data_IF_177654569484
#
_entry.id   IF_177654569484
#
_cell.length_a   1.000
_cell.length_b   1.000
_cell.length_c   1.000
_cell.angle_alpha   90.00
_cell.angle_beta   90.00
_cell.angle_gamma   90.00
#
_symmetry.space_group_name_H-M   'P 1'
#
loop_
_entity.id
_entity.type
_entity.pdbx_description
1 polymer ?
#
# COMPACT_ATOMS: atom_id res chain seq x y z
N UNK A 1 28.38 49.61 -10.24
CA UNK A 1 28.17 47.85 -10.73
C UNK A 1 29.29 47.79 -11.26
N UNK A 2 29.93 46.56 -10.84
CA UNK A 2 31.35 45.95 -10.77
C UNK A 2 31.70 45.28 -9.60
N UNK A 3 31.44 44.18 -9.38
CA UNK A 3 32.53 43.61 -8.61
C UNK A 3 32.46 41.70 -8.57
N UNK A 4 33.32 41.21 -8.30
CA UNK A 4 33.38 40.29 -7.98
C UNK A 4 32.61 38.58 -8.24
N UNK A 5 33.51 37.53 -8.81
CA UNK A 5 33.41 36.56 -8.82
C UNK A 5 34.81 35.97 -9.62
N UNK A 6 35.97 35.81 -9.01
CA UNK A 6 37.19 35.03 -9.20
C UNK A 6 37.67 34.77 -8.06
N UNK A 7 37.00 33.39 -7.65
CA UNK A 7 38.03 32.87 -6.45
C UNK A 7 38.20 30.92 -6.96
N UNK A 8 39.40 30.65 -7.06
CA UNK A 8 39.80 28.86 -7.43
C UNK A 8 39.79 28.52 -8.83
N UNK A 9 40.85 28.99 -9.54
CA UNK A 9 41.65 28.43 -10.48
C UNK A 9 43.18 28.36 -9.69
N UNK A 10 43.93 27.13 -9.81
CA UNK A 10 45.03 27.06 -9.81
C UNK A 10 45.84 27.24 -8.12
N UNK A 11 46.35 25.98 -8.00
CA UNK A 11 47.33 25.25 -8.11
C UNK A 11 47.66 24.29 -7.31
N UNK A 12 48.82 23.16 -7.99
CA UNK A 12 49.60 22.20 -7.03
C UNK A 12 48.86 20.66 -7.24
N UNK A 13 48.40 19.96 -8.75
CA UNK A 13 48.86 18.57 -8.77
C UNK A 13 50.82 19.01 -9.37
N UNK A 14 51.51 17.97 -9.16
CA UNK A 14 52.62 17.55 -8.76
C UNK A 14 52.87 16.12 -8.87
N UNK A 15 53.05 15.64 -10.09
CA UNK A 15 53.31 14.67 -10.05
C UNK A 15 53.58 13.76 -11.68
N UNK A 16 54.83 14.16 -11.96
CA UNK A 16 55.08 13.59 -13.08
C UNK A 16 56.64 14.55 -13.31
N UNK A 17 57.79 15.22 -13.05
CA UNK A 17 58.69 14.55 -14.19
C UNK A 17 59.86 14.06 -13.55
N UNK A 18 60.76 13.19 -13.90
CA UNK A 18 61.94 12.83 -14.05
C UNK A 18 62.51 13.69 -15.26
N UNK A 19 63.50 14.34 -14.76
CA UNK A 19 65.09 14.41 -14.90
C UNK A 19 65.64 15.92 -14.58
N UNK A 20 67.22 15.36 -13.76
CA UNK A 20 68.22 15.75 -14.09
C UNK A 20 68.05 17.49 -13.00
N UNK A 21 69.14 17.85 -12.32
CA UNK A 21 69.47 19.12 -11.50
C UNK A 21 69.17 18.54 -9.92
N UNK A 22 70.90 18.43 -9.33
CA UNK A 22 70.98 18.66 -8.20
C UNK A 22 70.67 20.05 -7.22
N UNK A 23 69.43 20.10 -6.43
CA UNK A 23 68.93 21.91 -5.64
C UNK A 23 67.62 21.53 -4.98
N UNK A 24 66.96 20.39 -4.92
CA UNK A 24 65.43 20.24 -4.58
C UNK A 24 65.15 19.43 -3.61
N UNK A 25 65.75 18.54 -2.69
CA UNK A 25 65.73 17.92 -1.62
C UNK A 25 65.30 18.77 -0.81
N UNK A 26 64.94 19.55 -0.25
CA UNK A 26 64.57 20.08 1.30
C UNK A 26 62.88 19.82 1.15
N UNK A 27 62.62 20.63 -0.14
CA UNK A 27 60.72 21.35 -0.52
C UNK A 27 60.33 20.25 -0.57
N UNK A 28 60.67 18.86 -0.84
CA UNK A 28 59.69 17.85 -1.35
C UNK A 28 59.25 16.91 0.16
N UNK A 29 60.79 16.86 1.07
CA UNK A 29 60.83 16.28 2.82
C UNK A 29 59.59 17.11 3.61
N UNK A 30 59.70 18.41 3.59
CA UNK A 30 58.65 18.92 4.14
C UNK A 30 57.09 18.96 3.54
N UNK A 31 56.80 18.67 2.54
CA UNK A 31 55.41 18.59 2.14
C UNK A 31 55.14 17.07 2.32
N UNK A 32 55.82 16.10 1.93
CA UNK A 32 55.73 14.77 2.76
C UNK A 32 55.73 14.66 4.46
N UNK A 33 56.07 15.44 5.30
CA UNK A 33 56.26 16.07 6.57
C UNK A 33 54.55 16.46 6.68
N UNK A 34 54.03 17.22 5.79
CA UNK A 34 52.96 18.21 6.21
C UNK A 34 51.79 16.70 5.85
N UNK A 35 51.75 16.25 4.95
CA UNK A 35 50.72 15.51 4.64
C UNK A 35 50.39 14.58 5.71
N UNK A 36 51.91 13.61 6.00
CA UNK A 36 52.02 12.59 6.81
C UNK A 36 51.01 13.19 8.37
N UNK A 37 50.98 14.54 8.57
CA UNK A 37 50.74 15.36 9.90
C UNK A 37 49.51 15.21 9.57
N UNK A 38 48.57 15.66 8.88
CA UNK A 38 47.04 15.81 8.38
C UNK A 38 46.98 14.60 7.94
N UNK A 39 47.21 13.51 7.81
CA UNK A 39 46.91 12.45 7.29
C UNK A 39 46.88 11.53 8.87
N UNK A 40 47.50 11.56 9.17
CA UNK A 40 47.36 11.16 10.94
C UNK A 40 46.34 11.99 11.99
N UNK A 41 46.41 13.28 11.55
CA UNK A 41 45.45 14.12 12.57
C UNK A 41 43.97 13.23 12.03
N UNK A 42 43.86 12.98 10.81
CA UNK A 42 42.49 12.57 10.34
C UNK A 42 42.14 11.33 10.76
N UNK A 43 43.20 10.36 11.05
CA UNK A 43 42.93 9.01 11.41
C UNK A 43 42.36 8.69 12.91
N UNK A 44 43.26 10.30 13.79
CA UNK A 44 42.70 10.11 14.78
C UNK A 44 41.79 10.63 15.47
N UNK A 45 41.28 11.51 14.44
CA UNK A 45 40.22 12.25 14.73
C UNK A 45 39.00 11.57 14.14
N UNK A 46 39.27 10.54 13.44
CA UNK A 46 37.96 9.41 13.17
C UNK A 46 37.78 8.53 14.22
N UNK A 47 39.10 7.92 14.73
CA UNK A 47 39.46 6.87 16.04
C UNK A 47 38.39 7.40 16.98
N UNK A 48 38.38 9.11 17.64
CA UNK A 48 37.63 9.41 18.73
C UNK A 48 36.57 9.14 18.28
N UNK A 49 36.00 9.95 17.26
CA UNK A 49 34.89 9.51 16.46
C UNK A 49 34.04 8.70 17.03
N UNK A 50 34.86 7.17 16.62
CA UNK A 50 33.83 5.58 16.64
C UNK A 50 34.02 5.47 17.76
N UNK A 51 34.90 5.34 18.79
CA UNK A 51 35.03 5.73 20.07
C UNK A 51 33.59 6.01 20.56
N UNK A 52 33.62 7.48 20.34
CA UNK A 52 32.20 8.09 20.72
C UNK A 52 31.05 7.53 20.59
N UNK A 53 31.09 7.34 19.06
CA UNK A 53 29.82 6.72 18.33
C UNK A 53 29.76 5.14 19.21
N UNK A 54 30.28 4.61 19.52
CA UNK A 54 30.41 3.31 20.18
C UNK A 54 29.53 3.57 21.25
N UNK A 55 30.34 4.51 22.40
CA UNK A 55 29.81 4.89 23.60
C UNK A 55 28.04 5.42 23.11
N UNK A 56 27.57 5.97 22.36
CA UNK A 56 26.45 6.46 22.46
C UNK A 56 25.55 5.13 21.55
N UNK A 57 26.03 4.24 20.87
CA UNK A 57 25.19 2.93 20.58
C UNK A 57 24.86 2.02 21.72
N UNK A 58 25.64 1.78 22.73
CA UNK A 58 25.78 1.81 24.03
C UNK A 58 24.60 1.94 24.87
N UNK A 59 24.81 3.59 25.03
CA UNK A 59 23.60 4.42 25.74
C UNK A 59 22.19 3.81 25.57
N UNK A 60 22.20 4.42 23.73
CA UNK A 60 21.09 3.80 23.10
C UNK A 60 20.35 2.82 23.78
N UNK A 61 21.04 1.26 23.53
CA UNK A 61 20.56 0.08 23.86
C UNK A 61 20.43 -0.07 25.61
N UNK A 62 21.15 0.56 26.25
CA UNK A 62 20.83 0.80 27.54
C UNK A 62 19.13 1.50 28.33
N UNK A 63 18.98 2.70 27.24
CA UNK A 63 17.75 3.41 27.46
C UNK A 63 17.10 2.36 26.57
N UNK A 64 16.89 1.74 25.91
CA UNK A 64 16.41 0.60 24.93
C UNK A 64 15.88 -0.32 25.60
N UNK A 65 16.53 -0.84 26.85
CA UNK A 65 16.32 -1.93 27.94
C UNK A 65 15.96 -0.78 28.85
N UNK A 66 16.19 0.00 29.39
CA UNK A 66 15.03 0.59 30.84
C UNK A 66 13.75 0.80 30.09
N UNK A 67 13.73 1.55 28.88
CA UNK A 67 12.46 1.51 28.60
C UNK A 67 11.75 0.37 28.55
N UNK A 68 11.78 -0.91 28.15
CA UNK A 68 11.19 -2.27 28.18
C UNK A 68 11.20 -2.43 29.87
N UNK A 69 12.09 -2.70 30.19
CA UNK A 69 12.05 -2.95 31.91
C UNK A 69 10.70 -1.76 32.53
N UNK A 70 10.58 -1.23 31.88
CA UNK A 70 9.61 0.01 32.65
C UNK A 70 8.14 0.00 32.01
N UNK A 71 8.02 -0.23 30.63
CA UNK A 71 6.94 -0.71 30.33
C UNK A 71 6.36 -2.59 31.19
N UNK A 72 6.92 -3.32 31.31
CA UNK A 72 6.53 -4.69 31.92
C UNK A 72 7.05 -4.17 34.04
N UNK A 73 7.47 -3.39 34.03
CA UNK A 73 7.45 -3.26 35.55
C UNK A 73 8.29 -3.98 36.65
N UNK A 74 9.35 -4.65 35.98
CA UNK A 74 10.33 -5.40 36.10
C UNK A 74 11.41 -4.52 36.92
N UNK A 75 12.72 -4.90 37.52
CA UNK A 75 13.29 -4.27 38.71
C UNK A 75 14.85 -4.81 37.56
N UNK A 76 15.42 -6.09 37.79
CA UNK A 76 16.20 -6.79 36.97
C UNK A 76 16.54 -6.34 35.40
N UNK A 77 17.45 -5.87 35.10
CA UNK A 77 17.79 -5.45 33.73
C UNK A 77 18.36 -6.94 33.16
N UNK A 78 18.98 -8.08 33.75
CA UNK A 78 19.08 -9.15 33.44
C UNK A 78 18.56 -9.86 32.90
N UNK A 79 16.86 -10.00 33.10
CA UNK A 79 16.00 -10.46 32.76
C UNK A 79 15.34 -9.86 31.47
N UNK A 80 15.52 -8.33 30.78
CA UNK A 80 16.00 -8.07 29.45
C UNK A 80 16.52 -8.31 28.56
N UNK A 81 17.88 -9.06 29.20
CA UNK A 81 18.68 -8.96 28.51
C UNK A 81 19.10 -10.69 28.00
N UNK A 82 18.08 -11.04 26.53
CA UNK A 82 18.06 -12.22 25.98
C UNK A 82 19.66 -12.45 25.28
N UNK A 83 20.08 -13.75 24.84
CA UNK A 83 21.50 -14.03 24.11
C UNK A 83 21.71 -13.72 23.01
N UNK A 84 20.10 -13.55 22.19
CA UNK A 84 20.05 -12.95 20.88
C UNK A 84 20.15 -11.87 20.75
N UNK A 85 19.46 -10.83 21.58
CA UNK A 85 19.52 -9.55 21.95
C UNK A 85 21.15 -8.82 22.09
N UNK A 86 21.70 -9.66 22.48
CA UNK A 86 23.55 -9.23 23.16
C UNK A 86 23.98 -9.76 21.86
N UNK A 87 24.00 -10.84 21.20
CA UNK A 87 24.66 -11.12 19.69
C UNK A 87 24.13 -9.88 18.84
N UNK A 88 22.94 -9.42 18.77
CA UNK A 88 23.16 -8.52 17.77
C UNK A 88 23.62 -7.46 17.86
N UNK A 89 23.45 -6.71 19.39
CA UNK A 89 24.30 -5.29 20.03
C UNK A 89 25.75 -5.61 19.87
N UNK A 90 26.45 -6.95 20.42
CA UNK A 90 27.41 -7.23 19.81
C UNK A 90 27.86 -7.12 18.40
N UNK A 91 27.49 -7.54 17.06
CA UNK A 91 27.00 -7.37 16.25
C UNK A 91 27.28 -5.91 15.51
N UNK A 92 25.96 -5.34 16.01
CA UNK A 92 26.23 -3.36 15.52
C UNK A 92 27.58 -3.10 16.15
N UNK A 93 28.14 -3.21 17.34
CA UNK A 93 29.02 -2.83 17.91
C UNK A 93 30.56 -3.27 16.76
N UNK A 94 30.40 -3.97 16.65
CA UNK A 94 31.89 -4.93 15.92
C UNK A 94 31.42 -4.16 14.81
N UNK A 95 30.60 -4.10 13.59
CA UNK A 95 30.58 -3.21 12.41
C UNK A 95 30.99 -2.11 12.83
N UNK A 96 30.76 -0.83 13.52
CA UNK A 96 30.74 0.22 13.92
C UNK A 96 32.10 0.22 14.54
N UNK A 97 32.86 -0.72 15.11
CA UNK A 97 34.59 -0.56 15.60
C UNK A 97 35.26 -0.17 14.20
N UNK A 98 34.84 -1.46 12.90
CA UNK A 98 35.87 -0.88 11.91
C UNK A 98 36.14 0.07 11.49
N UNK A 99 37.13 0.83 11.54
CA UNK A 99 38.02 1.36 11.07
C UNK A 99 38.79 2.04 11.04
N UNK A 100 39.83 3.00 10.15
CA UNK A 100 41.42 2.87 9.80
C UNK A 100 41.78 3.58 11.06
N UNK A 101 42.47 2.57 11.85
CA UNK A 101 43.23 2.78 12.86
C UNK A 101 44.13 3.73 12.49
N UNK A 102 44.74 4.92 13.71
CA UNK A 102 45.91 5.37 13.32
C UNK A 102 47.28 4.51 13.21
N UNK A 103 48.01 4.07 12.20
CA UNK A 103 49.27 3.75 11.91
C UNK A 103 49.44 3.38 10.27
N UNK A 104 50.61 2.84 9.86
CA UNK A 104 51.50 2.69 8.83
C UNK A 104 51.41 1.22 8.22
N UNK A 105 50.05 0.30 8.02
CA UNK A 105 50.08 -1.20 8.34
C UNK A 105 49.61 -1.17 6.14
N UNK A 106 50.58 -1.60 5.57
CA UNK A 106 50.85 -2.00 3.80
C UNK A 106 50.15 -3.34 3.91
N UNK A 107 49.33 -3.76 2.98
CA UNK A 107 49.03 -4.95 2.23
C UNK A 107 49.71 -4.76 1.23
N UNK A 108 50.34 -6.10 0.37
CA UNK A 108 51.00 -6.22 -0.88
C UNK A 108 49.13 -6.47 -1.49
N UNK A 109 48.92 -6.06 -2.63
CA UNK A 109 47.56 -6.28 -3.15
C UNK A 109 48.29 -6.49 -4.95
N UNK A 110 47.78 -7.78 -5.33
CA UNK A 110 48.42 -8.84 -6.46
C UNK A 110 46.77 -8.57 -7.25
N UNK A 111 47.32 -7.72 -8.10
CA UNK A 111 46.21 -7.56 -9.10
C UNK A 111 46.57 -7.78 -11.12
N UNK A 112 45.63 -8.55 -11.12
CA UNK A 112 46.19 -8.80 -12.78
C UNK A 112 45.25 -7.36 -13.80
N UNK A 113 46.26 -7.00 -14.33
CA UNK A 113 45.71 -5.86 -15.20
C UNK A 113 45.42 -5.94 -16.69
N UNK A 114 43.57 -5.96 -16.72
CA UNK A 114 43.30 -6.46 -17.85
C UNK A 114 43.56 -5.48 -19.55
N UNK A 115 44.07 -4.12 -18.84
CA UNK A 115 44.36 -3.26 -19.80
C UNK A 115 45.81 -3.39 -20.74
N UNK A 116 46.81 -4.34 -19.77
CA UNK A 116 48.31 -4.71 -19.76
C UNK A 116 48.26 -5.89 -20.46
N UNK A 117 47.68 -6.34 -21.33
CA UNK A 117 48.22 -7.63 -21.65
C UNK A 117 47.79 -9.05 -20.59
N UNK A 118 47.37 -8.71 -19.65
CA UNK A 118 47.33 -9.27 -18.18
C UNK A 118 48.65 -9.62 -17.35
N UNK A 119 49.52 -8.42 -17.47
CA UNK A 119 50.59 -8.30 -16.91
C UNK A 119 50.15 -8.38 -15.14
N UNK A 120 50.86 -9.20 -14.32
CA UNK A 120 50.51 -9.16 -12.43
C UNK A 120 51.07 -7.89 -11.74
N UNK A 121 50.61 -7.37 -11.77
CA UNK A 121 51.16 -6.25 -11.05
C UNK A 121 50.89 -5.93 -9.33
N UNK A 122 52.38 -6.17 -8.64
CA UNK A 122 51.56 -6.31 -7.03
C UNK A 122 52.32 -5.18 -6.82
N UNK A 123 50.85 -4.10 -6.07
CA UNK A 123 51.40 -3.12 -5.37
C UNK A 123 51.34 -3.09 -3.89
N UNK A 124 52.12 -2.28 -2.89
CA UNK A 124 51.50 -1.99 -1.70
C UNK A 124 50.43 -1.50 -1.35
N UNK A 125 49.53 -1.41 -1.42
CA UNK A 125 48.31 -0.72 -0.84
C UNK A 125 48.18 -0.76 0.65
N UNK A 126 47.93 0.48 1.43
CA UNK A 126 47.39 0.91 2.42
C UNK A 126 46.32 -0.02 2.76
N UNK A 127 46.18 -0.42 4.26
CA UNK A 127 45.21 -1.53 4.27
C UNK A 127 43.89 -0.51 4.94
N UNK A 128 44.17 0.78 5.33
CA UNK A 128 43.10 1.59 5.29
C UNK A 128 42.08 1.38 4.36
N UNK A 129 42.62 1.25 2.91
CA UNK A 129 41.63 1.21 1.99
C UNK A 129 40.32 0.33 1.65
N UNK A 130 40.75 -0.89 2.69
CA UNK A 130 39.79 -2.41 2.57
C UNK A 130 38.98 -2.00 3.83
N UNK A 131 39.81 -0.90 5.17
CA UNK A 131 38.87 -0.79 6.44
C UNK A 131 38.25 0.32 6.04
N UNK A 132 38.35 1.03 5.17
CA UNK A 132 37.07 2.59 4.89
C UNK A 132 36.02 1.95 4.27
N UNK A 133 36.00 0.87 3.36
CA UNK A 133 34.65 0.45 2.68
C UNK A 133 33.50 -0.07 4.03
N UNK A 134 34.19 -0.97 4.91
CA UNK A 134 32.86 -1.10 6.14
C UNK A 134 32.04 -0.10 6.97
N UNK A 135 33.08 1.43 6.19
CA UNK A 135 32.82 3.12 7.45
C UNK A 135 31.25 3.12 6.50
N UNK A 136 31.20 2.86 5.58
CA UNK A 136 29.71 2.83 4.71
C UNK A 136 28.62 2.02 5.27
N UNK A 137 28.82 0.83 5.87
CA UNK A 137 27.92 -0.08 6.62
C UNK A 137 27.00 1.00 7.69
N UNK A 138 28.16 1.92 8.52
CA UNK A 138 27.11 2.95 8.89
C UNK A 138 26.36 3.90 8.59
N UNK A 139 25.83 4.05 7.43
CA UNK A 139 24.67 4.59 6.93
C UNK A 139 23.18 3.46 7.18
N UNK A 140 23.42 2.92 7.77
CA UNK A 140 22.09 2.23 8.64
C UNK A 140 21.49 2.70 9.75
N UNK A 141 22.49 3.36 10.67
CA UNK A 141 22.15 4.54 11.80
C UNK A 141 21.29 5.42 11.25
N UNK A 142 21.54 6.40 10.04
CA UNK A 142 20.96 7.53 9.66
C UNK A 142 19.92 6.87 9.65
N UNK A 143 19.28 5.65 8.97
CA UNK A 143 18.24 5.24 8.61
C UNK A 143 17.54 5.34 9.99
N UNK A 144 18.52 4.55 10.79
CA UNK A 144 17.20 4.47 12.22
C UNK A 144 17.56 5.54 12.98
N UNK A 145 18.05 6.61 12.70
CA UNK A 145 17.61 8.35 13.39
C UNK A 145 16.51 8.75 12.70
N UNK A 146 16.33 8.42 11.58
CA UNK A 146 15.50 9.46 10.57
C UNK A 146 14.12 8.34 10.96
N UNK A 147 14.15 7.23 11.15
CA UNK A 147 13.05 6.42 11.95
C UNK A 147 12.88 6.68 13.35
N UNK A 148 13.33 7.13 14.01
CA UNK A 148 13.27 7.76 15.28
C UNK A 148 12.90 9.23 15.57
N UNK A 149 13.32 10.22 14.46
CA UNK A 149 12.65 11.47 14.85
C UNK A 149 11.42 11.40 13.84
N UNK A 150 10.76 10.74 13.26
CA UNK A 150 9.64 10.86 12.54
C UNK A 150 8.73 10.64 13.34
N UNK A 151 7.85 12.33 13.59
CA UNK A 151 6.82 12.53 14.43
C UNK A 151 5.82 11.66 13.73
N UNK A 152 5.63 11.09 12.89
CA UNK A 152 4.45 10.01 12.27
C UNK A 152 4.77 8.95 13.33
N UNK A 153 5.33 8.81 13.13
CA UNK A 153 5.44 6.89 13.93
C UNK A 153 6.05 6.79 15.43
N UNK A 154 6.40 8.29 16.18
CA UNK A 154 6.73 8.34 17.39
C UNK A 154 5.63 9.26 18.14
N UNK A 155 4.38 9.66 17.74
CA UNK A 155 3.07 10.31 18.05
C UNK A 155 2.63 9.19 18.89
N UNK A 156 1.72 9.59 20.22
CA UNK A 156 1.46 8.79 21.54
C UNK A 156 0.11 8.22 20.47
N UNK A 157 -0.65 9.24 19.56
CA UNK A 157 -1.93 8.73 18.95
C UNK A 157 -1.71 7.34 17.77
N UNK A 158 -0.51 7.43 17.13
CA UNK A 158 0.12 6.41 15.82
C UNK A 158 0.12 5.27 16.86
N UNK A 159 1.07 5.55 18.09
CA UNK A 159 1.39 4.13 18.68
C UNK A 159 0.12 3.21 19.49
N UNK A 160 -0.74 4.40 20.28
CA UNK A 160 -2.21 3.67 20.41
C UNK A 160 -2.78 2.57 19.17
N UNK A 161 -2.89 3.72 18.06
CA UNK A 161 -3.66 2.81 16.52
C UNK A 161 -2.90 1.45 16.54
N UNK A 162 -1.74 1.72 16.37
CA UNK A 162 -1.02 0.29 16.29
C UNK A 162 -1.20 -0.51 17.45
N UNK A 163 -0.64 -0.29 18.40
CA UNK A 163 -1.64 -1.64 19.81
C UNK A 163 -2.68 -2.45 19.82
N UNK A 164 -3.64 -1.11 19.05
CA UNK A 164 -5.26 -1.78 19.20
C UNK A 164 -5.08 -2.84 17.92
N UNK A 165 -4.33 -2.21 16.52
CA UNK A 165 -4.23 -3.42 15.74
C UNK A 165 -3.12 -4.46 15.70
N UNK A 166 -2.69 -4.66 16.62
CA UNK A 166 -1.38 -5.49 17.03
C UNK A 166 -0.59 -5.31 16.38
N UNK A 167 -0.11 -3.77 15.28
CA UNK A 167 1.11 -3.94 14.31
C UNK A 167 2.08 -3.50 15.49
N UNK A 168 2.66 -3.79 15.35
CA UNK A 168 4.24 -3.67 15.58
C UNK A 168 4.98 -2.48 14.81
N UNK A 169 6.20 -1.58 15.24
CA UNK A 169 6.53 -0.19 14.51
C UNK A 169 7.95 -1.10 14.07
N UNK A 170 7.72 -1.95 13.59
CA UNK A 170 9.13 -1.82 12.64
C UNK A 170 9.43 -1.34 11.44
N UNK A 171 10.93 -1.50 11.50
CA UNK A 171 11.49 -0.90 10.29
C UNK A 171 10.78 -0.89 8.63
N UNK A 172 11.20 -2.14 8.73
CA UNK A 172 10.06 -2.43 7.24
C UNK A 172 8.87 -1.87 7.18
N UNK A 173 7.79 -1.80 8.48
CA UNK A 173 6.42 -0.82 8.34
C UNK A 173 7.36 -0.11 7.61
N UNK A 174 7.85 0.86 8.32
CA UNK A 174 8.06 2.48 8.43
C UNK A 174 8.45 2.24 6.76
N UNK A 175 9.72 1.76 6.49
CA UNK A 175 10.18 2.04 4.87
C UNK A 175 8.84 1.61 3.92
N UNK A 176 8.14 0.36 4.40
CA UNK A 176 6.90 0.38 3.69
C UNK A 176 5.84 1.82 3.14
N UNK A 177 5.84 2.33 4.95
CA UNK A 177 4.64 3.56 4.72
C UNK A 177 5.67 4.77 3.76
N UNK A 178 6.41 4.76 4.38
CA UNK A 178 6.77 5.78 3.20
C UNK A 178 7.35 5.84 1.89
N UNK A 179 7.57 4.54 1.41
CA UNK A 179 7.10 4.23 -0.11
C UNK A 179 6.15 4.24 -0.77
N UNK A 180 4.99 4.55 0.35
CA UNK A 180 3.56 4.52 0.06
C UNK A 180 3.39 5.90 0.10
N UNK A 181 3.63 6.85 0.81
CA UNK A 181 3.10 8.00 0.85
C UNK A 181 4.16 9.16 0.00
N UNK A 182 5.39 9.14 -0.27
CA UNK A 182 6.34 9.86 -1.47
C UNK A 182 7.11 8.96 -1.76
N UNK A 183 6.70 8.28 -2.74
CA UNK A 183 7.51 6.93 -3.57
C UNK A 183 8.92 7.66 -4.26
N UNK A 184 8.21 8.46 -4.93
CA UNK A 184 9.29 9.21 -5.97
C UNK A 184 10.57 9.60 -5.01
N UNK A 185 10.23 10.60 -4.43
CA UNK A 185 11.37 11.51 -3.68
C UNK A 185 12.14 10.02 -2.76
N UNK A 186 11.32 9.42 -2.07
CA UNK A 186 12.72 8.43 -1.42
C UNK A 186 13.30 8.26 -2.69
N UNK A 187 12.73 7.32 -3.26
CA UNK A 187 13.48 6.55 -4.66
C UNK A 187 14.59 7.49 -4.72
N UNK A 188 14.39 8.61 -5.22
CA UNK A 188 15.04 9.73 -5.73
C UNK A 188 16.57 10.05 -4.91
N UNK A 189 16.11 10.27 -3.60
CA UNK A 189 17.14 10.15 -2.53
C UNK A 189 17.88 8.98 -2.32
N UNK A 190 17.48 7.63 -2.31
CA UNK A 190 18.09 6.30 -2.46
C UNK A 190 19.14 6.13 -3.44
N UNK A 191 18.48 6.35 -5.10
CA UNK A 191 19.08 6.68 -6.40
C UNK A 191 20.71 7.09 -6.05
N UNK A 192 20.37 8.29 -5.64
CA UNK A 192 21.34 9.64 -5.58
C UNK A 192 22.49 8.85 -4.91
N UNK A 193 22.13 8.94 -3.56
CA UNK A 193 22.93 8.44 -2.59
C UNK A 193 24.09 7.12 -3.03
N UNK A 194 23.02 5.74 -3.68
CA UNK A 194 23.95 4.86 -4.04
C UNK A 194 24.70 5.13 -5.00
N UNK A 195 24.30 6.07 -6.07
CA UNK A 195 25.10 6.48 -7.01
C UNK A 195 26.41 7.11 -6.52
N UNK A 196 26.46 8.04 -5.34
CA UNK A 196 27.61 8.59 -5.00
C UNK A 196 28.32 7.62 -4.07
N UNK A 197 27.90 6.61 -3.57
CA UNK A 197 28.53 6.01 -2.54
C UNK A 197 29.30 5.26 -3.30
N UNK A 198 28.52 3.97 -4.17
CA UNK A 198 29.35 3.37 -5.16
C UNK A 198 30.48 3.92 -6.34
N UNK A 199 30.49 5.32 -6.72
CA UNK A 199 31.40 5.61 -7.36
C UNK A 199 32.99 5.97 -6.39
N UNK A 200 32.08 6.39 -4.91
CA UNK A 200 33.73 7.02 -4.15
C UNK A 200 34.39 5.74 -3.47
N UNK A 201 33.51 4.23 -3.80
CA UNK A 201 33.72 2.63 -3.03
C UNK A 201 34.45 2.62 -4.44
N UNK A 202 34.36 2.58 -5.74
CA UNK A 202 35.12 2.16 -6.99
C UNK A 202 36.30 3.07 -7.42
N UNK A 203 36.55 4.33 -6.93
CA UNK A 203 37.36 4.73 -6.75
C UNK A 203 38.55 4.52 -6.14
N UNK A 204 37.94 4.21 -4.53
CA UNK A 204 38.62 4.18 -3.92
C UNK A 204 39.52 2.85 -4.36
N UNK A 205 39.11 1.76 -4.52
CA UNK A 205 39.33 0.82 -4.91
C UNK A 205 40.48 0.55 -6.36
N UNK A 206 40.10 1.53 -7.01
CA UNK A 206 40.84 1.36 -7.99
C UNK A 206 41.94 2.16 -8.68
N UNK A 207 41.84 3.19 -7.57
CA UNK A 207 43.50 4.43 -7.41
C UNK A 207 44.10 4.48 -7.38
N UNK A 208 44.72 2.98 -6.72
CA UNK A 208 45.87 2.68 -6.61
C UNK A 208 46.95 1.62 -7.73
N UNK A 209 45.91 1.45 -8.77
CA UNK A 209 46.10 0.35 -10.03
C UNK A 209 46.46 1.10 -11.56
N UNK A 210 45.65 2.42 -11.40
CA UNK A 210 45.38 3.03 -12.63
C UNK A 210 45.27 4.75 -12.52
N UNK A 211 46.08 5.13 -13.27
CA UNK A 211 45.84 7.16 -13.28
C UNK A 211 44.61 7.37 -13.89
N UNK A 212 44.25 6.53 -14.66
CA UNK A 212 42.58 7.39 -15.89
C UNK A 212 41.77 7.12 -14.64
N UNK A 213 42.01 6.10 -13.32
CA UNK A 213 40.31 5.66 -12.73
C UNK A 213 40.77 6.77 -11.64
N UNK A 214 42.06 7.91 -11.50
CA UNK A 214 41.98 8.83 -10.22
C UNK A 214 41.20 10.03 -10.11
N UNK A 215 40.99 9.83 -11.75
CA UNK A 215 39.82 11.02 -11.91
C UNK A 215 38.19 10.49 -11.27
N UNK A 216 37.71 11.63 -10.43
CA UNK A 216 36.40 11.25 -10.09
C UNK A 216 35.49 11.21 -10.98
N UNK A 217 35.08 12.66 -12.23
CA UNK A 217 34.62 12.13 -13.27
C UNK A 217 34.33 11.11 -14.29
N UNK A 218 35.58 10.26 -14.18
CA UNK A 218 35.52 8.86 -14.70
C UNK A 218 35.10 8.15 -14.25
N UNK A 219 35.07 7.83 -12.77
CA UNK A 219 34.35 6.76 -11.86
C UNK A 219 33.48 6.90 -11.92
N UNK A 220 32.70 8.25 -11.28
CA UNK A 220 31.34 8.65 -11.58
C UNK A 220 30.07 8.02 -12.68
N UNK A 221 31.11 8.80 -14.17
CA UNK A 221 30.84 8.13 -15.58
C UNK A 221 31.03 6.80 -15.51
N UNK A 222 31.89 5.32 -15.27
CA UNK A 222 31.84 3.97 -14.77
C UNK A 222 30.85 3.60 -13.99
N UNK A 223 30.06 4.55 -12.69
CA UNK A 223 29.24 3.51 -11.93
C UNK A 223 27.87 4.18 -12.45
N UNK A 224 27.35 5.28 -13.00
CA UNK A 224 26.07 5.73 -13.82
C UNK A 224 25.73 4.82 -14.92
N UNK A 225 26.93 4.07 -15.43
CA UNK A 225 26.56 3.71 -16.79
C UNK A 225 26.46 1.89 -16.42
N UNK A 226 27.26 1.72 -15.34
CA UNK A 226 26.73 0.49 -14.80
C UNK A 226 25.52 -0.01 -13.94
N UNK A 227 25.07 1.33 -13.35
CA UNK A 227 23.66 1.17 -12.24
C UNK A 227 22.87 1.44 -13.83
N UNK A 228 23.14 2.17 -14.67
CA UNK A 228 21.94 1.85 -15.64
C UNK A 228 21.70 0.81 -16.63
N UNK A 229 22.96 -0.06 -16.14
CA UNK A 229 22.79 -1.50 -17.11
C UNK A 229 23.30 -1.11 -18.54
N UNK A 230 24.05 0.09 -18.98
CA UNK A 230 24.24 0.17 -20.31
C UNK A 230 25.34 -0.36 -20.62
N UNK A 231 26.67 -0.12 -20.13
CA UNK A 231 28.05 -0.77 -20.10
C UNK A 231 28.96 -0.62 -20.98
N UNK A 232 29.13 0.96 -21.76
CA UNK A 232 29.72 0.88 -23.62
C UNK A 232 31.33 0.64 -22.95
N UNK A 233 31.99 -0.25 -21.96
CA UNK A 233 33.44 -1.09 -21.93
C UNK A 233 34.09 0.26 -22.30
N UNK A 234 34.11 1.14 -22.04
CA UNK A 234 35.57 2.33 -22.63
C UNK A 234 36.04 2.28 -21.01
N UNK A 235 35.94 2.07 -20.09
CA UNK A 235 36.36 1.91 -18.72
C UNK A 235 35.77 1.30 -17.86
N UNK A 236 37.06 0.20 -17.80
CA UNK A 236 36.65 -1.30 -17.20
C UNK A 236 37.57 -1.48 -15.31
N UNK A 237 36.83 -1.87 -14.16
CA UNK A 237 37.49 -2.11 -13.20
C UNK A 237 38.33 -3.21 -13.22
N UNK A 238 39.73 -2.74 -12.90
CA UNK A 238 40.73 -4.02 -12.99
C UNK A 238 41.24 -4.96 -12.13
N UNK A 239 40.74 -4.10 -10.79
CA UNK A 239 41.14 -4.77 -9.27
C UNK A 239 39.34 -5.95 -8.96
N UNK A 240 39.87 -7.11 -8.69
CA UNK A 240 38.51 -7.91 -8.17
C UNK A 240 37.43 -7.04 -6.67
N UNK A 241 37.91 -6.33 -6.20
CA UNK A 241 37.08 -5.25 -5.41
C UNK A 241 36.79 -4.32 -5.97
N UNK A 242 36.93 -3.74 -7.30
CA UNK A 242 36.17 -2.85 -7.90
C UNK A 242 35.13 -3.54 -9.19
N UNK A 243 35.53 -4.95 -9.27
CA UNK A 243 35.12 -5.99 -10.22
C UNK A 243 33.52 -6.60 -9.34
N UNK A 244 33.73 -6.89 -7.55
CA UNK A 244 32.92 -6.90 -6.97
C UNK A 244 31.77 -5.84 -6.70
N UNK A 245 32.48 -4.39 -6.45
CA UNK A 245 31.41 -3.20 -6.76
C UNK A 245 30.59 -2.87 -7.81
N UNK A 246 31.07 -3.15 -9.10
CA UNK A 246 30.24 -3.13 -10.18
C UNK A 246 29.55 -3.88 -10.24
N UNK A 247 29.54 -5.27 -10.01
CA UNK A 247 28.82 -6.79 -9.96
C UNK A 247 27.40 -5.93 -8.84
N UNK A 248 28.11 -5.33 -7.89
CA UNK A 248 26.71 -4.91 -6.56
C UNK A 248 26.19 -3.58 -7.32
N UNK A 249 26.70 -2.81 -7.82
CA UNK A 249 26.33 -1.44 -8.48
C UNK A 249 25.12 -1.79 -9.57
N UNK A 250 25.30 -2.81 -10.52
CA UNK A 250 24.01 -3.34 -11.51
C UNK A 250 23.10 -4.02 -11.22
N UNK A 251 23.42 -5.16 -9.45
CA UNK A 251 22.30 -5.67 -9.55
C UNK A 251 21.63 -4.67 -8.62
N UNK A 252 22.15 -3.22 -7.74
CA UNK A 252 21.38 -2.50 -6.86
C UNK A 252 20.46 -1.31 -8.05
N UNK A 253 21.16 -1.29 -9.43
CA UNK A 253 20.53 -1.26 -10.38
C UNK A 253 19.44 -1.18 -10.92
N UNK A 254 19.78 -3.01 -11.27
CA UNK A 254 18.17 -3.32 -12.18
C UNK A 254 17.18 -3.52 -10.68
N UNK A 255 17.33 -3.87 -8.95
CA UNK A 255 16.27 -3.84 -8.15
C UNK A 255 15.97 -2.12 -8.43
N UNK A 256 16.64 -1.32 -8.77
CA UNK A 256 16.23 0.78 -8.11
C UNK A 256 14.82 0.44 -9.78
N UNK A 257 15.58 0.19 -11.03
CA UNK A 257 14.89 0.20 -12.09
C UNK A 257 13.22 -0.15 -11.89
N UNK A 258 13.56 -1.67 -11.31
CA UNK A 258 12.36 -2.46 -11.32
C UNK A 258 11.13 -1.55 -10.15
N UNK A 259 11.94 -0.85 -8.75
CA UNK A 259 11.25 -0.16 -8.13
C UNK A 259 10.29 1.13 -8.54
N UNK A 260 11.21 1.92 -9.47
CA UNK A 260 10.64 3.10 -10.34
C UNK A 260 9.26 2.51 -10.97
N UNK A 261 9.70 1.41 -12.32
CA UNK A 261 8.75 1.22 -12.95
C UNK A 261 7.14 1.21 -12.16
N UNK A 262 7.22 -0.17 -10.90
CA UNK A 262 6.41 -0.66 -9.93
C UNK A 262 5.81 1.00 -9.23
N UNK A 263 6.59 1.86 -9.14
CA UNK A 263 6.12 3.13 -8.77
C UNK A 263 5.39 4.34 -9.79
N UNK A 264 6.16 4.30 -10.77
CA UNK A 264 4.89 4.93 -12.63
C UNK A 264 3.85 3.95 -12.48
N UNK A 265 3.66 2.73 -12.31
CA UNK A 265 2.55 2.14 -12.82
C UNK A 265 1.71 2.07 -11.32
N UNK A 266 1.84 2.20 -10.61
CA UNK A 266 0.76 2.85 -9.25
C UNK A 266 0.13 4.44 -9.29
N UNK A 267 1.46 5.19 -10.28
CA UNK A 267 0.92 6.40 -10.47
C UNK A 267 0.21 6.61 -11.12
N UNK A 268 0.28 6.18 -12.53
CA UNK A 268 -0.36 5.80 -13.93
C UNK A 268 -1.91 5.73 -13.27
N UNK A 269 -2.11 4.44 -12.08
CA UNK A 269 -2.83 4.35 -11.97
C UNK A 269 -3.96 5.48 -11.80
N UNK A 270 -5.08 5.43 -12.92
CA UNK A 270 -6.44 6.40 -12.35
C UNK A 270 -6.73 6.44 -10.98
N UNK A 271 -7.21 7.13 -10.36
CA UNK A 271 -7.68 7.34 -8.98
C UNK A 271 -9.59 6.76 -9.02
N UNK A 272 -10.05 6.40 -8.10
CA UNK A 272 -11.77 6.28 -8.58
C UNK A 272 -12.08 7.58 -8.81
N UNK A 273 -12.25 8.55 -8.33
CA UNK A 273 -12.30 9.75 -8.52
C UNK A 273 -12.41 10.47 -9.78
N UNK A 274 -10.92 10.32 -10.43
CA UNK A 274 -10.62 10.50 -12.06
C UNK A 274 -10.97 9.01 -13.01
N UNK A 275 -11.00 7.97 -12.51
CA UNK A 275 -11.73 6.68 -13.41
C UNK A 275 -13.37 7.21 -13.53
N UNK A 276 -14.30 7.97 -12.78
CA UNK A 276 -15.57 8.13 -12.62
C UNK A 276 -15.68 9.30 -13.51
N UNK A 277 -14.70 10.29 -13.69
CA UNK A 277 -14.76 11.43 -14.35
C UNK A 277 -14.64 10.87 -15.91
N UNK A 278 -13.73 9.85 -16.24
CA UNK A 278 -13.14 9.81 -17.47
C UNK A 278 -14.18 8.60 -18.12
N UNK A 279 -14.93 7.53 -17.42
CA UNK A 279 -15.92 7.36 -17.65
C UNK A 279 -17.34 8.25 -18.09
N UNK A 280 -17.47 9.00 -17.14
CA UNK A 280 -18.27 9.89 -17.54
C UNK A 280 -18.11 11.03 -18.88
N UNK A 281 -17.48 11.19 -18.89
CA UNK A 281 -16.68 11.52 -20.66
C UNK A 281 -16.60 10.86 -21.66
N UNK A 282 -16.17 9.63 -21.60
CA UNK A 282 -16.00 8.44 -22.68
C UNK A 282 -18.08 8.28 -22.74
N UNK A 283 -18.54 8.14 -21.94
CA UNK A 283 -20.33 7.79 -21.81
C UNK A 283 -20.91 9.30 -22.87
N UNK A 284 -20.29 10.64 -22.26
CA UNK A 284 -21.17 11.74 -23.15
C UNK A 284 -20.29 11.41 -24.78
N UNK A 285 -19.21 11.26 -24.83
CA UNK A 285 -18.17 11.37 -26.35
C UNK A 285 -19.15 10.04 -27.14
N UNK A 286 -19.69 9.04 -26.36
CA UNK A 286 -20.19 7.88 -27.53
C UNK A 286 -21.76 8.22 -27.36
N UNK A 287 -22.15 9.01 -26.71
CA UNK A 287 -23.76 9.27 -26.80
C UNK A 287 -23.62 10.40 -27.87
N UNK A 288 -22.61 11.29 -28.50
CA UNK A 288 -22.55 12.35 -29.37
C UNK A 288 -22.43 11.80 -30.63
N UNK A 289 -21.22 10.47 -30.56
CA UNK A 289 -21.69 9.71 -32.00
C UNK A 289 -22.04 8.86 -32.75
N UNK A 290 -22.99 7.99 -31.61
CA UNK A 290 -23.92 7.68 -32.00
C UNK A 290 -25.16 8.23 -32.35
N UNK A 291 -25.64 9.36 -31.71
CA UNK A 291 -26.28 10.57 -32.42
C UNK A 291 -25.68 11.05 -33.83
N UNK A 292 -24.72 11.18 -34.32
CA UNK A 292 -24.12 11.61 -35.34
C UNK A 292 -24.75 10.35 -36.60
N UNK A 293 -23.86 9.35 -35.95
CA UNK A 293 -24.38 7.92 -36.77
C UNK A 293 -25.16 7.71 -37.23
N UNK A 294 -26.63 7.86 -36.13
CA UNK A 294 -27.91 7.85 -36.50
C UNK A 294 -28.53 8.82 -37.46
N UNK A 295 -27.94 10.37 -37.31
CA UNK A 295 -28.47 11.33 -38.26
C UNK A 295 -27.41 10.55 -39.39
N UNK A 296 -26.35 10.09 -40.16
CA UNK A 296 -25.99 9.93 -41.07
C UNK A 296 -26.91 8.77 -41.50
N UNK A 297 -27.46 7.91 -41.28
CA UNK A 297 -28.55 6.90 -40.91
C UNK A 297 -29.22 6.96 -41.83
N UNK A 298 -30.15 8.10 -40.93
CA UNK A 298 -31.39 8.88 -41.82
C UNK A 298 -31.09 9.60 -42.93
N UNK A 299 -29.89 10.22 -42.96
CA UNK A 299 -29.44 10.92 -44.30
C UNK A 299 -29.55 10.15 -45.12
N UNK A 300 -28.57 8.86 -45.76
CA UNK A 300 -28.37 7.94 -46.55
C UNK A 300 -29.44 7.58 -46.68
N UNK A 301 -30.17 6.64 -45.87
CA UNK A 301 -31.63 6.02 -45.88
C UNK A 301 -32.64 7.34 -46.71
N UNK A 302 -32.50 8.52 -46.28
CA UNK A 302 -33.78 9.92 -47.27
C UNK A 302 -32.70 10.09 -48.72
N UNK A 303 -31.74 10.19 -49.18
CA UNK A 303 -31.21 10.43 -50.44
C UNK A 303 -30.89 9.16 -51.39
N UNK A 304 -31.08 7.64 -50.72
CA UNK A 304 -31.52 6.32 -51.31
C UNK A 304 -33.25 6.47 -51.95
N UNK A 305 -34.07 6.79 -51.29
CA UNK A 305 -34.97 7.51 -51.25
C UNK A 305 -35.81 8.16 -51.79
N UNK A 306 -34.97 9.51 -52.31
CA UNK A 306 -35.26 10.75 -53.36
C UNK A 306 -34.75 10.03 -54.18
N UNK A 307 -33.30 9.39 -54.55
CA UNK A 307 -32.70 8.96 -56.39
C UNK A 307 -33.49 7.98 -56.79
N UNK A 308 -34.13 7.11 -55.58
CA UNK A 308 -34.59 5.65 -56.56
C UNK A 308 -36.38 5.91 -56.43
N UNK A 309 -36.73 6.54 -55.94
CA UNK A 309 -38.44 6.89 -55.61
C UNK A 309 -38.91 8.63 -56.09
N UNK A 310 -38.66 9.43 -56.59
CA UNK A 310 -38.66 10.39 -56.36
C UNK A 310 -38.35 11.67 -57.67
N UNK A 311 -37.40 10.57 -58.66
CA UNK A 311 -36.39 11.49 -59.61
C UNK A 311 -36.58 10.63 -61.14
N UNK A 312 -37.30 10.88 -62.04
CA UNK A 312 -37.62 10.56 -62.99
C UNK A 312 -36.86 9.78 -64.01
N UNK A 313 -35.89 9.80 -63.67
CA UNK A 313 -34.42 9.05 -64.39
C UNK A 313 -33.65 8.81 -63.28
N UNK A 314 -33.31 7.49 -63.07
CA UNK A 314 -32.82 6.32 -61.68
C UNK A 314 -31.32 6.05 -62.57
N UNK A 315 -30.12 7.24 -61.57
CA UNK A 315 -28.86 6.91 -61.79
C UNK A 315 -28.26 5.69 -60.89
N UNK A 316 -27.99 4.60 -61.65
CA UNK A 316 -27.35 3.97 -60.46
C UNK A 316 -26.16 3.71 -60.17
N UNK A 317 -25.59 4.87 -60.50
CA UNK A 317 -23.79 4.91 -60.37
C UNK A 317 -23.90 5.41 -58.83
N UNK A 318 -25.11 6.58 -58.74
CA UNK A 318 -25.14 7.46 -57.68
C UNK A 318 -26.27 7.09 -56.26
N UNK A 319 -27.11 5.68 -56.98
CA UNK A 319 -27.79 5.24 -55.84
C UNK A 319 -26.80 3.59 -54.84
N UNK A 320 -25.71 3.30 -55.67
CA UNK A 320 -24.56 2.12 -55.22
C UNK A 320 -23.99 3.46 -54.05
N UNK A 321 -23.47 4.36 -54.61
CA UNK A 321 -22.36 5.40 -53.24
C UNK A 321 -23.38 5.59 -52.08
N UNK A 322 -24.42 6.14 -52.45
CA UNK A 322 -25.27 6.18 -51.25
C UNK A 322 -25.90 5.11 -50.33
N UNK A 323 -26.14 4.14 -51.49
CA UNK A 323 -25.68 1.98 -50.58
C UNK A 323 -24.69 1.84 -49.92
N UNK A 324 -23.88 2.23 -50.33
CA UNK A 324 -22.40 2.19 -49.49
C UNK A 324 -22.21 2.83 -48.82
N UNK A 325 -22.54 4.42 -48.10
CA UNK A 325 -22.22 5.18 -47.33
C UNK A 325 -23.58 4.71 -46.47
N UNK A 326 -24.62 4.18 -46.44
CA UNK A 326 -25.25 3.81 -45.92
C UNK A 326 -25.29 2.77 -45.05
N UNK A 327 -24.35 1.78 -45.70
CA UNK A 327 -24.11 0.58 -45.15
C UNK A 327 -23.32 1.03 -44.10
N UNK A 328 -21.63 1.35 -44.39
CA UNK A 328 -21.21 2.11 -43.59
C UNK A 328 -21.25 3.10 -42.29
N UNK A 329 -22.62 3.76 -42.68
CA UNK A 329 -23.23 4.23 -41.17
C UNK A 329 -23.89 3.34 -40.90
N UNK A 330 -24.62 1.96 -41.16
CA UNK A 330 -25.32 1.19 -40.02
C UNK A 330 -23.58 0.45 -39.26
N UNK A 331 -22.98 0.58 -40.26
CA UNK A 331 -22.04 -0.41 -39.39
C UNK A 331 -20.99 0.53 -38.54
N UNK A 332 -21.10 1.50 -38.49
CA UNK A 332 -20.02 2.90 -38.11
C UNK A 332 -21.37 2.72 -36.35
N UNK A 333 -22.85 2.97 -36.81
CA UNK A 333 -23.46 2.97 -35.86
C UNK A 333 -23.71 1.99 -34.58
N UNK A 334 -23.68 0.63 -35.04
CA UNK A 334 -23.53 -0.85 -34.72
C UNK A 334 -21.97 -1.40 -33.72
N UNK A 335 -20.71 -0.09 -34.48
CA UNK A 335 -19.74 -0.11 -33.55
C UNK A 335 -19.78 0.64 -32.44
N UNK A 336 -20.37 1.48 -32.25
CA UNK A 336 -20.26 2.70 -31.73
C UNK A 336 -21.50 1.91 -30.18
N UNK A 337 -22.87 1.74 -30.87
CA UNK A 337 -23.73 1.12 -29.64
C UNK A 337 -22.55 -0.20 -28.80
N UNK A 338 -22.05 -1.07 -29.76
CA UNK A 338 -21.23 -1.64 -29.07
C UNK A 338 -20.61 -1.75 -28.01
N UNK A 339 -19.83 -0.27 -28.08
CA UNK A 339 -18.57 0.48 -27.72
C UNK A 339 -19.23 0.57 -25.91
N UNK A 340 -20.35 1.62 -26.59
CA UNK A 340 -21.44 2.17 -25.44
C UNK A 340 -21.24 0.87 -23.87
N UNK A 341 -22.25 -0.23 -25.12
CA UNK A 341 -22.48 -1.24 -24.02
C UNK A 341 -21.32 -1.74 -23.17
N UNK A 342 -20.08 -2.11 -23.50
CA UNK A 342 -19.10 -2.12 -22.86
C UNK A 342 -18.37 -1.65 -22.08
N UNK A 343 -18.61 -0.03 -22.14
CA UNK A 343 -18.63 0.94 -21.43
C UNK A 343 -19.60 1.09 -20.24
N UNK A 344 -20.92 0.75 -20.41
CA UNK A 344 -21.84 0.72 -19.30
C UNK A 344 -21.46 -0.92 -18.63
N UNK A 345 -21.15 -2.21 -18.78
CA UNK A 345 -20.88 -3.04 -18.42
C UNK A 345 -19.69 -2.86 -17.39
N UNK A 346 -18.36 -2.40 -17.76
CA UNK A 346 -17.18 -1.70 -16.68
C UNK A 346 -17.95 -1.40 -15.79
N UNK A 347 -18.69 -0.04 -15.94
CA UNK A 347 -19.22 1.02 -14.90
C UNK A 347 -20.27 0.56 -13.96
N UNK A 348 -21.07 -0.81 -14.23
CA UNK A 348 -22.02 -1.68 -13.22
C UNK A 348 -21.05 -2.48 -12.06
N UNK A 349 -20.08 -2.88 -12.53
CA UNK A 349 -19.06 -3.65 -11.45
C UNK A 349 -19.15 -2.88 -10.12
N UNK A 350 -18.57 -1.84 -10.19
CA UNK A 350 -18.68 -0.63 -9.01
C UNK A 350 -19.81 -0.21 -8.84
N UNK A 351 -20.49 0.05 -9.45
CA UNK A 351 -21.98 0.37 -9.22
C UNK A 351 -23.21 -0.34 -8.56
N UNK A 352 -22.71 -1.48 -8.88
CA UNK A 352 -23.44 -2.66 -8.24
C UNK A 352 -22.94 -3.13 -6.65
N UNK A 353 -21.59 -2.96 -6.38
CA UNK A 353 -21.38 -2.91 -4.83
C UNK A 353 -21.53 -2.05 -4.38
N UNK A 354 -21.83 -0.80 -4.39
CA UNK A 354 -22.68 0.15 -3.73
C UNK A 354 -24.30 -0.07 -3.42
N UNK A 355 -24.95 -0.40 -4.99
CA UNK A 355 -25.99 -0.89 -4.68
C UNK A 355 -26.66 -2.00 -3.77
N UNK A 356 -26.06 -2.45 -3.97
CA UNK A 356 -26.08 -4.58 -3.03
C UNK A 356 -25.60 -3.94 -1.67
N UNK A 357 -24.66 -3.05 -1.21
CA UNK A 357 -24.79 -2.71 0.17
C UNK A 357 -26.05 -1.63 0.52
N UNK A 358 -26.19 -1.01 -0.26
CA UNK A 358 -28.12 -0.25 0.43
C UNK A 358 -28.75 -1.12 0.29
N UNK A 359 -29.16 -2.14 -0.80
CA UNK A 359 -29.94 -3.10 -0.50
C UNK A 359 -29.92 -4.10 0.40
N UNK A 360 -29.00 -4.10 1.28
CA UNK A 360 -28.74 -5.47 2.10
C UNK A 360 -29.24 -4.41 3.35
N UNK A 361 -28.33 -3.33 3.43
CA UNK A 361 -28.78 -2.32 4.35
C UNK A 361 -30.48 -2.41 4.25
N UNK A 362 -30.77 -2.16 3.39
CA UNK A 362 -32.65 -2.43 3.58
C UNK A 362 -33.58 -3.01 3.98
N UNK A 363 -32.65 -4.01 3.52
CA UNK A 363 -33.27 -5.77 3.96
C UNK A 363 -33.04 -5.96 5.14
N UNK A 364 -32.05 -5.84 5.91
CA UNK A 364 -31.89 -5.31 6.98
C UNK A 364 -32.70 -4.80 8.04
N UNK A 365 -32.94 -3.52 7.55
CA UNK A 365 -33.32 -2.94 8.68
C UNK A 365 -35.39 -3.15 8.55
N UNK A 366 -35.45 -3.64 7.13
CA UNK A 366 -36.92 -4.25 6.83
C UNK A 366 -37.25 -5.56 8.20
N UNK A 367 -36.27 -6.37 8.03
CA UNK A 367 -36.00 -7.69 8.92
C UNK A 367 -36.35 -6.82 10.58
N UNK A 368 -34.95 -6.18 10.88
CA UNK A 368 -35.46 -5.69 12.15
C UNK A 368 -37.00 -4.97 12.37
N UNK A 369 -37.34 -4.19 11.54
CA UNK A 369 -38.73 -3.75 11.89
C UNK A 369 -39.66 -5.22 12.08
N UNK A 370 -39.35 -6.56 10.74
CA UNK A 370 -40.41 -7.59 11.26
C UNK A 370 -39.87 -8.07 12.40
N UNK A 371 -39.18 -8.13 13.12
CA UNK A 371 -38.29 -8.83 14.54
C UNK A 371 -39.16 -8.11 15.21
N UNK A 372 -39.11 -6.46 15.24
CA UNK A 372 -39.80 -5.75 16.29
C UNK A 372 -41.56 -6.02 16.66
N UNK A 373 -42.11 -6.29 15.58
CA UNK A 373 -43.20 -6.37 15.42
C UNK A 373 -43.85 -8.48 15.77
N UNK A 374 -42.77 -9.15 15.49
CA UNK A 374 -42.49 -10.65 15.70
C UNK A 374 -42.30 -10.58 17.52
N UNK A 375 -41.85 -9.28 18.42
CA UNK A 375 -41.20 -9.71 19.76
C UNK A 375 -42.60 -9.50 20.16
N UNK A 376 -43.45 -7.96 19.57
CA UNK A 376 -44.62 -7.65 20.58
C UNK A 376 -45.34 -8.35 20.51
N UNK A 377 -45.84 -9.56 19.30
CA UNK A 377 -46.63 -10.65 19.23
C UNK A 377 -46.43 -11.54 20.07
N UNK A 378 -45.39 -11.76 20.40
CA UNK A 378 -44.52 -13.37 21.49
C UNK A 378 -45.05 -11.99 23.07
N UNK A 379 -44.71 -11.49 23.09
CA UNK A 379 -45.12 -10.12 24.54
C UNK A 379 -46.66 -10.44 24.62
N UNK A 380 -47.44 -10.07 23.48
CA UNK A 380 -48.84 -10.64 23.98
C UNK A 380 -49.74 -11.88 23.94
N UNK A 381 -48.76 -13.01 23.31
CA UNK A 381 -49.09 -14.11 23.61
C UNK A 381 -48.37 -14.80 24.73
N UNK A 382 -47.52 -13.73 25.70
CA UNK A 382 -47.22 -14.39 27.09
C UNK A 382 -48.28 -13.65 28.29
N UNK A 383 -48.73 -12.50 27.68
CA UNK A 383 -49.62 -11.90 28.78
C UNK A 383 -50.67 -13.15 28.30
N UNK A 384 -51.25 -13.49 27.43
CA UNK A 384 -51.98 -14.13 27.22
C UNK A 384 -52.18 -15.41 28.13
N UNK A 385 -51.03 -16.29 27.69
CA UNK A 385 -50.28 -17.36 28.49
C UNK A 385 -50.57 -17.07 30.23
N UNK A 386 -50.25 -15.96 30.47
CA UNK A 386 -49.97 -15.88 31.86
C UNK A 386 -51.40 -15.75 32.68
N UNK A 387 -52.20 -14.83 31.94
CA UNK A 387 -53.77 -14.93 32.21
C UNK A 387 -54.32 -16.04 32.32
N UNK A 388 -54.33 -17.33 31.40
CA UNK A 388 -54.81 -18.58 31.29
C UNK A 388 -54.25 -19.33 32.55
N UNK A 389 -53.24 -19.05 33.10
CA UNK A 389 -52.96 -19.48 33.70
C UNK A 389 -52.92 -19.50 35.55
N UNK A 390 -53.57 -17.83 35.56
CA UNK A 390 -53.68 -17.25 36.52
C UNK A 390 -55.32 -17.54 36.65
N UNK A 391 -56.00 -17.99 35.57
CA UNK A 391 -57.64 -18.21 35.40
C UNK A 391 -57.31 -19.89 36.21
N UNK A 392 -56.32 -20.89 35.35
CA UNK A 392 -56.31 -22.32 35.73
C UNK A 392 -56.13 -22.06 37.11
N UNK A 393 -55.19 -21.63 37.84
CA UNK A 393 -55.30 -21.18 39.59
C UNK A 393 -56.02 -20.84 40.01
N UNK A 394 -56.73 -20.46 39.23
CA UNK A 394 -58.05 -19.88 40.46
C UNK A 394 -58.93 -20.80 40.32
N UNK A 395 -59.09 -21.69 39.25
CA UNK A 395 -60.74 -22.22 39.16
C UNK A 395 -60.74 -23.16 40.30
N UNK A 396 -59.69 -24.55 40.93
CA UNK A 396 -59.80 -24.76 42.00
C UNK A 396 -60.87 -24.03 43.07
N UNK A 397 -60.52 -22.79 43.45
CA UNK A 397 -61.10 -22.05 44.30
C UNK A 397 -62.58 -21.93 44.10
N UNK A 398 -62.94 -21.32 42.81
CA UNK A 398 -64.32 -21.47 42.04
C UNK A 398 -64.78 -22.79 42.61
N UNK A 399 -64.46 -24.18 42.08
CA UNK A 399 -64.83 -24.72 42.06
C UNK A 399 -65.07 -25.50 43.79
N UNK A 400 -64.53 -24.89 44.68
CA UNK A 400 -64.96 -25.39 45.97
C UNK A 400 -65.98 -24.48 46.43
N UNK A 401 -65.92 -23.25 45.87
CA UNK A 401 -66.79 -21.93 46.25
C UNK A 401 -68.26 -22.70 45.64
N UNK A 402 -68.40 -23.27 44.39
CA UNK A 402 -69.52 -23.48 43.92
C UNK A 402 -70.25 -24.95 44.78
N UNK A 403 -68.86 -26.10 44.82
CA UNK A 403 -69.49 -26.98 45.87
C UNK A 403 -69.88 -26.62 47.31
N UNK A 404 -69.43 -25.49 47.60
CA UNK A 404 -70.12 -25.30 49.05
C UNK A 404 -71.53 -24.18 48.94
N UNK A 405 -71.86 -23.69 47.85
CA UNK A 405 -72.52 -22.85 47.32
C UNK A 405 -74.25 -23.83 47.12
N UNK A 406 -74.11 -25.19 47.45
CA UNK A 406 -74.65 -25.69 47.07
C UNK A 406 -75.96 -26.23 48.45
N UNK A 407 -76.67 -25.64 48.00
CA UNK A 407 -78.02 -25.28 49.45
C UNK A 407 -79.01 -26.71 50.14
N UNK A 408 -78.34 -27.19 50.63
CA UNK A 408 -79.16 -28.64 51.86
C UNK A 408 -80.60 -28.15 51.50
N UNK A 409 -80.76 -29.13 50.89
CA UNK A 409 -82.51 -29.08 50.65
C UNK A 409 -83.30 -29.39 51.60
N UNK A 410 -83.71 -28.72 52.65
CA UNK A 410 -84.70 -29.18 53.45
C UNK A 410 -86.25 -28.75 52.60
N UNK A 411 -87.07 -30.15 52.96
CA UNK A 411 -87.87 -29.85 52.23
C UNK A 411 -89.58 -29.06 52.56
N UNK A 412 -90.37 -28.40 52.26
CA UNK A 412 -91.85 -28.16 52.37
C UNK A 412 -92.23 -27.25 52.20
N UNK A 413 -93.36 -26.77 50.94
CA UNK A 413 -94.73 -26.15 51.29
C UNK A 413 -95.00 -25.22 50.24
N UNK A 414 -95.06 -25.76 49.20
CA UNK A 414 -96.79 -24.93 48.50
C UNK A 414 -96.29 -23.87 47.51
N UNK A 415 -97.37 -23.27 46.67
CA UNK A 415 -97.39 -22.74 45.71
C UNK A 415 -98.56 -21.22 45.21
N UNK A 416 -98.31 -20.32 45.22
CA UNK A 416 -99.17 -19.15 43.92
C UNK A 416 -98.31 -17.84 44.03
N UNK A 417 -97.83 -17.87 42.66
CA UNK A 417 -98.15 -16.29 41.83
C UNK A 417 -98.27 -14.76 42.61
N UNK A 418 -97.93 -14.39 41.06
CA UNK A 418 -98.15 -12.90 41.47
C UNK A 418 -96.60 -11.78 40.67
N UNK A 419 -95.70 -11.21 40.22
CA UNK A 419 -96.04 -10.23 39.61
C UNK A 419 -95.87 -8.49 39.48
N UNK A 420 -94.48 -8.13 38.68
CA UNK A 420 -95.42 -6.86 38.15
C UNK A 420 -93.85 -6.33 37.46
N UNK A 421 -93.86 -6.01 36.34
CA UNK A 421 -92.69 -5.75 34.94
C UNK A 421 -92.04 -4.43 35.52
N UNK A 422 -91.26 -3.94 34.50
CA UNK A 422 -91.24 -2.90 34.10
C UNK A 422 -90.17 -3.33 32.87
N UNK A 423 -90.46 -2.49 31.64
CA UNK A 423 -90.21 -2.44 30.06
C UNK A 423 -89.32 -1.55 30.22
N UNK A 424 -88.31 -1.52 29.07
CA UNK A 424 -87.86 -0.36 28.44
C UNK A 424 -87.23 -1.47 26.84
N UNK A 425 -87.14 -0.40 26.24
CA UNK A 425 -87.10 -0.47 24.33
C UNK A 425 -86.44 -0.88 23.94
N UNK A 426 -85.88 -1.54 22.61
CA UNK A 426 -84.75 -1.80 21.67
C UNK A 426 -84.00 -0.97 21.14
N UNK A 427 -83.25 0.21 21.21
CA UNK A 427 -82.40 0.74 20.25
C UNK A 427 -80.87 1.24 20.90
N UNK A 428 -80.24 0.77 21.82
CA UNK A 428 -79.12 1.45 22.31
C UNK A 428 -78.21 0.23 22.23
N UNK A 429 -78.83 -0.84 21.38
CA UNK A 429 -77.80 -1.69 21.10
C UNK A 429 -77.13 -2.06 19.43
N UNK A 430 -76.84 -0.67 19.22
CA UNK A 430 -75.94 -0.43 17.78
C UNK A 430 -74.83 0.62 17.30
N UNK A 431 -73.61 0.45 18.71
CA UNK A 431 -72.75 1.16 18.60
C UNK A 431 -71.27 0.01 19.47
N UNK A 432 -71.30 -0.76 18.92
CA UNK A 432 -70.11 -1.53 19.23
C UNK A 432 -69.81 -2.75 19.14
N UNK A 433 -69.07 -3.04 17.54
CA UNK A 433 -68.92 -4.51 17.16
C UNK A 433 -67.54 -4.12 16.59
N UNK A 434 -66.62 -4.59 16.49
CA UNK A 434 -65.24 -5.00 15.61
C UNK A 434 -65.37 -6.35 15.03
N UNK A 435 -65.63 -5.86 14.04
CA UNK A 435 -65.69 -7.12 12.76
C UNK A 435 -64.44 -7.63 12.47
N UNK A 436 -64.69 -8.98 12.85
CA UNK A 436 -64.19 -10.25 12.43
C UNK A 436 -64.00 -10.16 10.86
N UNK A 437 -62.54 -9.79 9.83
CA UNK A 437 -63.02 -10.09 8.48
C UNK A 437 -61.15 -11.05 8.41
N UNK A 438 -61.93 -12.58 8.18
CA UNK A 438 -61.42 -13.62 7.59
C UNK A 438 -60.13 -13.45 6.39
N UNK A 439 -59.06 -13.19 6.16
CA UNK A 439 -58.16 -13.24 4.70
C UNK A 439 -57.86 -14.52 4.60
N UNK A 440 -58.50 -15.22 4.09
CA UNK A 440 -58.06 -15.81 2.69
C UNK A 440 -56.45 -16.40 3.19
N UNK A 441 -56.66 -17.77 3.06
CA UNK A 441 -55.26 -18.73 2.67
C UNK A 441 -55.61 -19.14 0.89
N UNK A 442 -54.28 -18.58 0.37
CA UNK A 442 -54.86 -19.27 -1.08
C UNK A 442 -53.89 -18.56 -1.44
N UNK A 443 -52.81 -19.30 -2.27
CA UNK A 443 -51.65 -19.60 -3.39
C UNK A 443 -50.59 -18.70 -3.56
N UNK A 444 -49.23 -18.93 -2.96
CA UNK A 444 -48.01 -18.61 -3.69
C UNK A 444 -47.21 -19.64 -3.86
N UNK A 445 -46.74 -20.64 -4.70
CA UNK A 445 -45.79 -21.64 -4.73
C UNK A 445 -44.69 -21.13 -4.42
N UNK A 446 -44.26 -22.00 -3.25
CA UNK A 446 -42.97 -22.89 -2.82
C UNK A 446 -41.84 -23.13 -4.22
N UNK A 447 -41.05 -22.69 -4.85
CA UNK A 447 -40.71 -23.40 -5.85
C UNK A 447 -38.63 -23.06 -4.23
N UNK A 448 -38.40 -24.47 -4.14
CA UNK A 448 -37.26 -24.61 -2.95
C UNK A 448 -36.00 -24.43 -4.11
N UNK A 449 -35.15 -23.67 -3.38
CA UNK A 449 -33.52 -23.70 -4.12
C UNK A 449 -33.27 -25.04 -3.31
N UNK A 450 -32.96 -26.44 -3.66
CA UNK A 450 -32.16 -26.84 -3.53
C UNK A 450 -30.74 -26.54 -4.82
N UNK A 451 -29.74 -26.72 -3.52
CA UNK A 451 -28.12 -26.39 -4.59
C UNK A 451 -27.02 -26.46 -3.32
N UNK A 452 -26.50 -27.83 -3.34
CA UNK A 452 -25.84 -28.22 -2.62
C UNK A 452 -24.24 -28.69 -3.17
N UNK A 453 -23.29 -27.63 -3.73
CA UNK A 453 -22.43 -27.91 -4.83
C UNK A 453 -21.51 -29.28 -4.24
N UNK A 454 -21.85 -30.54 -5.20
CA UNK A 454 -20.92 -31.98 -4.93
C UNK A 454 -20.15 -31.25 -6.02
N UNK A 455 -18.66 -31.52 -5.28
CA UNK A 455 -17.41 -31.40 -6.49
C UNK A 455 -17.14 -32.28 -7.21
N UNK A 456 -17.22 -32.47 -8.74
CA UNK A 456 -16.56 -33.64 -9.06
C UNK A 456 -15.09 -33.09 -10.33
N UNK A 457 -13.97 -33.83 -9.71
CA UNK A 457 -12.91 -34.41 -10.60
C UNK A 457 -12.93 -34.59 -11.89
N UNK A 458 -12.61 -34.25 -12.51
CA UNK A 458 -12.46 -34.58 -13.89
C UNK A 458 -10.90 -34.64 -14.44
N UNK A 459 -10.27 -35.84 -13.69
CA UNK A 459 -9.13 -36.04 -14.63
C UNK A 459 -9.15 -36.27 -16.45
N UNK A 460 -8.60 -35.64 -16.97
CA UNK A 460 -8.15 -36.36 -18.70
C UNK A 460 -7.47 -35.40 -19.38
#
# INVERSE_FOLDING_TARGET
MKHSFKFLDRRHCQGAFCNTGTGGQLGNSQKYKMASVFSTAVKTLISVSTVMLLGLIVAYHALEVQLFLIDNCADDWRIAMTPSRLSLIALELAICAVHPIPGEYCFTWTTKLANQNGIVESRSVPVDVTMSLPMFLRLYLICRVMLLHSKLFTDASSRSIGALNRINFNTRFVLKTLMTICPGTVLLVFMVSLWIIASWTLRLCERYHDEEHANLLNTMWLTAITFLSVGYGDIVPNTYCGRGISVITGLMGAGCTALVVAVIARKLELSRAEKHVHNFMMDTQLTKRLKNAAANVLRETWLIYKYTKLVKQVNQSRVRAHQRKFLLAIYSLRKVKMDQRKLMDNANTITDMAKTQTSVYEMVSEMSQRNEVLEERIISLEERMTLFQEQLEALPEVLTKALSALPALNPQGGPSQQARHAFLHPDDAASNRPNWTSVNLGNRTSVAPSLVPRALSTEN
#
